data_IF_771586706334
#
_entry.id   IF_771586706334
#
_cell.length_a   1.000
_cell.length_b   1.000
_cell.length_c   1.000
_cell.angle_alpha   90.00
_cell.angle_beta   90.00
_cell.angle_gamma   90.00
#
_symmetry.space_group_name_H-M   'P 1'
#
loop_
_entity.id
_entity.type
_entity.pdbx_description
1 polymer ?
#
# COMPACT_ATOMS: atom_id res chain seq x y z
N UNK A 1 -14.51 -2.63 -20.55
CA UNK A 1 -13.18 -1.98 -20.30
C UNK A 1 -12.93 -2.49 -18.79
N UNK A 2 -11.69 -3.24 -18.68
CA UNK A 2 -11.31 -4.36 -17.24
C UNK A 2 -10.39 -3.09 -16.77
N UNK A 3 -10.73 -2.32 -15.71
CA UNK A 3 -9.81 -1.78 -14.69
C UNK A 3 -9.05 -2.54 -14.55
N UNK A 4 -7.90 -3.14 -14.91
CA UNK A 4 -6.64 -3.88 -14.44
C UNK A 4 -5.52 -3.23 -13.69
N UNK A 5 -6.40 -2.58 -12.40
CA UNK A 5 -5.50 -2.22 -11.38
C UNK A 5 -4.44 -3.18 -10.47
N UNK A 6 -3.47 -2.58 -11.01
CA UNK A 6 -2.44 -3.49 -10.32
C UNK A 6 -1.90 -3.40 -9.02
N UNK A 7 -2.66 -4.02 -7.72
CA UNK A 7 -2.05 -4.02 -6.85
C UNK A 7 -0.49 -4.65 -6.01
N UNK A 8 -0.19 -3.58 -5.29
CA UNK A 8 1.47 -3.80 -5.20
C UNK A 8 1.32 -4.79 -3.23
N UNK A 9 1.43 -6.17 -3.84
CA UNK A 9 1.26 -6.74 -1.95
C UNK A 9 2.47 -7.13 -1.55
N UNK A 10 3.19 -7.06 -2.55
CA UNK A 10 4.66 -8.39 -2.04
C UNK A 10 5.53 -7.61 -1.19
N UNK A 11 5.34 -6.60 0.06
CA UNK A 11 6.22 -6.84 1.17
C UNK A 11 6.53 -6.84 2.15
N UNK A 12 7.30 -6.83 2.68
CA UNK A 12 7.86 -8.07 3.69
C UNK A 12 7.51 -7.42 5.08
N UNK A 13 6.64 -8.30 6.16
CA UNK A 13 6.05 -7.54 7.33
C UNK A 13 7.68 -7.62 8.44
N UNK A 14 7.67 -6.55 9.02
CA UNK A 14 8.41 -6.46 10.43
C UNK A 14 8.57 -7.67 11.08
N UNK A 15 9.81 -8.07 11.43
CA UNK A 15 10.06 -9.24 12.17
C UNK A 15 10.50 -8.89 13.43
N UNK A 16 10.29 -9.86 14.52
CA UNK A 16 10.58 -9.70 16.20
C UNK A 16 12.09 -9.36 16.04
N UNK A 17 12.22 -8.05 16.62
CA UNK A 17 14.33 -7.45 16.78
C UNK A 17 14.75 -7.42 15.62
N UNK A 18 13.65 -7.28 14.10
CA UNK A 18 14.00 -6.30 13.08
C UNK A 18 13.71 -4.52 13.32
N UNK A 19 14.68 -3.54 12.99
CA UNK A 19 14.11 -2.90 12.39
C UNK A 19 13.28 -2.24 11.59
N UNK A 20 12.81 -1.14 11.65
CA UNK A 20 11.79 -0.45 10.76
C UNK A 20 12.71 -0.17 9.93
N UNK A 21 13.77 0.78 10.24
CA UNK A 21 14.76 1.12 8.84
C UNK A 21 15.48 -0.43 7.99
N UNK A 22 15.26 -1.22 8.48
CA UNK A 22 16.52 -2.50 8.06
C UNK A 22 14.79 -2.83 7.31
N UNK A 23 13.47 -3.06 7.70
CA UNK A 23 12.46 -3.69 6.66
C UNK A 23 11.96 -2.24 5.77
N UNK A 24 12.91 -1.36 5.82
CA UNK A 24 12.10 -0.23 5.05
C UNK A 24 13.34 -0.45 3.72
N UNK A 25 14.42 -0.88 4.28
CA UNK A 25 15.71 -0.81 2.98
C UNK A 25 15.34 -2.07 2.25
N UNK A 26 14.93 -2.98 2.86
CA UNK A 26 14.87 -4.50 2.21
C UNK A 26 13.65 -3.87 1.06
N UNK A 27 11.96 -3.62 1.60
CA UNK A 27 11.03 -3.27 0.78
C UNK A 27 11.17 -2.34 -0.46
N UNK A 28 12.39 -1.56 -0.11
CA UNK A 28 12.96 -0.21 -1.09
C UNK A 28 13.58 -0.85 -1.77
N UNK A 29 14.16 -1.63 -1.97
CA UNK A 29 15.14 -2.90 -2.96
C UNK A 29 13.96 -3.73 -4.13
N UNK A 30 12.86 -4.40 -3.40
CA UNK A 30 12.10 -4.48 -3.99
C UNK A 30 10.47 -4.04 -4.63
N UNK A 31 10.77 -2.39 -4.09
CA UNK A 31 9.70 -1.76 -4.95
C UNK A 31 10.29 -1.16 -6.04
N UNK A 32 12.16 -0.89 -5.91
CA UNK A 32 12.54 -0.51 -7.54
C UNK A 32 12.89 -1.82 -8.49
N UNK A 33 12.70 -2.86 -8.19
CA UNK A 33 12.79 -3.84 -9.20
C UNK A 33 11.03 -4.20 -9.69
N UNK A 34 10.10 -3.71 -9.22
CA UNK A 34 8.75 -4.22 -9.20
C UNK A 34 7.91 -2.81 -10.10
N UNK A 35 8.17 -1.98 -9.35
CA UNK A 35 7.06 -0.38 -9.89
C UNK A 35 7.91 0.18 -11.50
N UNK A 36 9.26 0.16 -11.62
CA UNK A 36 9.22 0.88 -12.72
C UNK A 36 9.07 -0.06 -14.05
N UNK A 37 9.07 -1.09 -13.94
CA UNK A 37 8.34 -2.23 -15.27
C UNK A 37 6.90 -1.80 -15.14
N UNK A 38 6.32 -2.21 -13.96
CA UNK A 38 4.64 -1.81 -13.95
C UNK A 38 4.58 -0.33 -14.32
N UNK A 39 4.45 0.28 -14.17
CA UNK A 39 5.05 1.74 -14.86
C UNK A 39 5.06 2.07 -16.27
N UNK A 40 5.81 1.28 -16.70
CA UNK A 40 5.93 1.05 -17.95
C UNK A 40 4.90 0.11 -19.22
N UNK A 41 4.16 -0.74 -18.40
CA UNK A 41 3.59 -1.80 -18.88
C UNK A 41 1.80 -1.37 -18.95
N UNK A 42 1.62 -0.33 -17.88
CA UNK A 42 0.79 0.45 -17.84
C UNK A 42 0.81 2.08 -17.25
N UNK A 43 0.96 2.63 -18.11
CA UNK A 43 1.03 4.19 -17.94
C UNK A 43 0.14 5.03 -17.56
N UNK A 44 -1.11 4.62 -18.22
CA UNK A 44 -2.12 5.04 -17.81
C UNK A 44 -3.24 5.01 -16.63
N UNK A 45 -2.23 3.70 -16.40
CA UNK A 45 -3.45 3.15 -15.21
C UNK A 45 -3.72 3.86 -13.20
N UNK A 46 -4.48 3.59 -12.50
CA UNK A 46 -4.24 3.84 -11.03
C UNK A 46 -3.40 2.90 -10.56
N UNK A 47 -2.72 3.04 -9.64
CA UNK A 47 -1.42 2.43 -8.82
C UNK A 47 -2.20 2.32 -7.68
N UNK A 48 -2.86 1.76 -6.98
CA UNK A 48 -3.24 0.97 -5.80
C UNK A 48 -1.75 0.66 -4.92
N UNK A 49 -2.30 1.44 -3.72
CA UNK A 49 -0.42 0.72 -3.46
C UNK A 49 -1.15 0.06 -1.73
N UNK A 50 -0.81 -1.46 -1.02
CA UNK A 50 -1.40 -1.86 -0.22
C UNK A 50 -0.67 -2.35 0.76
N UNK A 51 -0.09 -1.11 1.24
CA UNK A 51 1.04 -1.22 2.26
C UNK A 51 1.14 -1.37 3.35
N UNK A 52 1.89 -2.13 4.51
CA UNK A 52 1.49 -1.56 5.97
C UNK A 52 2.20 -0.37 6.27
N UNK A 53 3.35 -0.06 5.86
CA UNK A 53 4.22 1.28 5.86
C UNK A 53 3.84 2.30 4.75
N UNK A 54 3.37 3.31 5.47
CA UNK A 54 2.53 4.81 4.86
C UNK A 54 3.84 5.62 3.57
N UNK A 55 5.28 5.29 4.04
CA UNK A 55 5.92 5.53 3.08
C UNK A 55 6.73 4.60 1.60
N UNK A 56 6.08 3.78 1.26
CA UNK A 56 5.93 2.85 0.66
C UNK A 56 5.61 3.49 -0.47
N UNK A 57 4.15 3.33 -0.17
CA UNK A 57 3.13 5.03 -0.91
C UNK A 57 4.15 5.91 -1.73
N UNK A 58 4.96 6.76 -1.07
CA UNK A 58 5.71 7.43 -1.62
C UNK A 58 6.71 7.34 -2.30
N UNK A 59 7.72 6.29 -2.41
CA UNK A 59 8.38 5.75 -2.69
C UNK A 59 8.07 4.89 -4.00
N UNK A 60 6.76 4.50 -4.59
CA UNK A 60 6.18 4.07 -5.30
C UNK A 60 5.44 5.03 -6.36
N UNK A 61 5.34 5.90 -5.85
CA UNK A 61 5.20 7.39 -6.52
C UNK A 61 6.24 7.83 -7.06
N UNK A 62 7.23 7.88 -6.81
CA UNK A 62 8.47 8.43 -7.36
C UNK A 62 9.04 7.59 -8.13
N UNK A 63 9.04 6.21 -8.22
CA UNK A 63 9.69 5.18 -8.91
C UNK A 63 8.79 5.23 -10.60
N UNK A 64 7.21 5.39 -10.26
CA UNK A 64 6.08 4.78 -10.96
C UNK A 64 6.24 6.63 -11.85
N UNK A 65 6.87 7.67 -11.91
CA UNK A 65 6.56 8.75 -12.15
C UNK A 65 5.17 9.27 -12.54
N UNK A 66 4.00 8.73 -11.93
CA UNK A 66 3.33 9.13 -12.19
C UNK A 66 2.51 10.48 -11.52
N UNK A 67 1.62 11.02 -11.92
CA UNK A 67 0.90 12.24 -11.27
C UNK A 67 0.10 11.77 -9.87
N UNK A 68 0.39 12.40 -8.77
CA UNK A 68 -0.08 12.23 -8.00
C UNK A 68 -1.24 11.83 -7.08
N UNK A 69 -2.20 12.01 -8.46
CA UNK A 69 -3.54 11.62 -8.01
C UNK A 69 -3.94 9.85 -8.74
N UNK A 70 -2.89 9.70 -9.20
CA UNK A 70 -2.70 8.07 -9.52
C UNK A 70 -1.92 7.08 -8.96
N UNK A 71 -1.55 7.85 -7.60
CA UNK A 71 -1.00 6.33 -6.67
C UNK A 71 -2.17 6.46 -5.19
N UNK A 72 -2.91 5.58 -5.64
CA UNK A 72 -3.96 5.79 -4.21
C UNK A 72 -3.67 4.66 -3.25
N UNK A 73 -3.24 4.83 -1.89
CA UNK A 73 -3.19 3.87 -0.55
C UNK A 73 -4.61 3.17 -0.16
N UNK A 74 -4.71 2.51 0.26
CA UNK A 74 -6.01 1.59 1.15
C UNK A 74 -5.89 2.41 2.39
N UNK A 75 -5.17 3.17 2.79
CA UNK A 75 -5.09 4.01 4.16
C UNK A 75 -5.38 3.36 5.65
N UNK A 76 -6.22 3.87 6.45
CA UNK A 76 -6.72 3.54 7.55
C UNK A 76 -8.05 2.90 7.24
N UNK A 77 -8.36 2.88 5.71
CA UNK A 77 -9.61 1.80 5.82
C UNK A 77 -10.06 0.46 6.63
N UNK A 78 -8.61 -0.18 6.84
CA UNK A 78 -9.38 -1.07 7.32
C UNK A 78 -9.21 -1.38 8.87
N UNK A 79 -8.39 0.07 9.72
CA UNK A 79 -8.45 0.54 10.55
C UNK A 79 -9.75 0.74 11.13
N UNK A 80 -10.35 1.81 10.46
CA UNK A 80 -11.38 2.34 10.49
C UNK A 80 -12.68 1.57 10.64
N UNK A 81 -12.26 0.78 9.63
CA UNK A 81 -13.69 -0.76 9.57
C UNK A 81 -13.47 -1.71 11.02
N UNK A 82 -12.13 -1.98 11.37
CA UNK A 82 -12.04 -2.69 12.77
C UNK A 82 -12.36 -1.50 14.18
N UNK A 83 -12.43 -0.56 13.99
CA UNK A 83 -12.59 0.61 15.04
C UNK A 83 -14.22 0.74 14.77
N UNK A 84 -14.66 0.33 13.89
CA UNK A 84 -16.59 0.67 13.56
C UNK A 84 -16.66 -1.05 14.28
N UNK A 85 -16.16 -2.10 13.99
CA UNK A 85 -16.49 -3.31 14.68
C UNK A 85 -16.33 -3.06 16.31
N UNK A 86 -15.02 -2.81 16.44
CA UNK A 86 -14.88 -2.73 18.03
C UNK A 86 -16.63 -1.74 18.57
N UNK A 87 -16.57 -1.00 18.15
CA UNK A 87 -17.44 -0.25 18.68
C UNK A 87 -18.92 -0.52 18.87
N UNK A 88 -19.00 -1.58 17.41
CA UNK A 88 -20.46 -2.42 17.77
C UNK A 88 -20.41 -3.04 18.96
N UNK A 89 -19.07 -4.08 19.11
CA UNK A 89 -19.19 -5.13 19.79
C UNK A 89 -19.42 -4.69 21.20
N UNK A 90 -18.60 -3.25 21.33
CA UNK A 90 -18.77 -2.93 22.79
C UNK A 90 -20.05 -1.74 23.08
N UNK A 91 -21.00 -1.68 22.16
CA UNK A 91 -22.49 -0.77 21.77
C UNK A 91 -23.11 -1.82 21.87
N UNK A 92 -24.22 -2.36 22.42
CA UNK A 92 -25.30 -3.44 21.60
C UNK A 92 -25.89 -2.80 20.29
N UNK A 93 -25.55 -1.98 19.64
CA UNK A 93 -25.83 -1.55 18.28
C UNK A 93 -25.72 -2.14 16.59
N UNK A 94 -26.60 -2.72 16.24
CA UNK A 94 -25.67 -3.54 14.92
C UNK A 94 -24.66 -2.62 14.09
N UNK A 95 -24.08 -3.21 14.07
CA UNK A 95 -23.06 -2.25 12.13
C UNK A 95 -23.70 -2.55 10.61
#
# INVERSE_FOLDING_TARGET
MAIAQTILTNERTLIPRETQLNLLQHNLALFKEIVPPLARYSPGKLLPVVSNLIVLMYIAWKLSRFSPNRVIRSGTNLDSSRFKLLLVDHSEVNA
#
